data_IF_890259307215
#
_entry.id   IF_890259307215
#
_cell.length_a   1.000
_cell.length_b   1.000
_cell.length_c   1.000
_cell.angle_alpha   90.00
_cell.angle_beta   90.00
_cell.angle_gamma   90.00
#
_symmetry.space_group_name_H-M   'P 1'
#
loop_
_entity.id
_entity.type
_entity.pdbx_description
1 polymer ?
#
# COMPACT_ATOMS: atom_id res chain seq x y z
N UNK A 1 -23.32 -8.78 -7.28
CA UNK A 1 -22.76 -9.02 -8.44
C UNK A 1 -22.14 -10.62 -8.74
N UNK A 2 -22.06 -10.80 -9.47
CA UNK A 2 -21.27 -12.59 -9.92
C UNK A 2 -19.79 -11.60 -10.21
N UNK A 3 -18.63 -12.75 -9.45
CA UNK A 3 -17.31 -12.29 -9.27
C UNK A 3 -16.26 -12.96 -10.34
N UNK A 4 -15.75 -12.72 -11.21
CA UNK A 4 -15.10 -12.82 -12.20
C UNK A 4 -13.17 -12.94 -12.53
N UNK A 5 -12.72 -14.55 -12.53
CA UNK A 5 -11.17 -14.08 -12.38
C UNK A 5 -11.11 -14.16 -13.90
N UNK A 6 -10.12 -13.49 -13.96
CA UNK A 6 -10.10 -12.83 -15.55
C UNK A 6 -8.34 -14.27 -15.68
N UNK A 7 -7.92 -15.25 -15.86
CA UNK A 7 -7.25 -16.25 -15.80
C UNK A 7 -6.31 -15.43 -17.29
N UNK A 8 -6.81 -15.62 -18.48
CA UNK A 8 -6.18 -15.10 -19.66
C UNK A 8 -5.66 -14.06 -19.87
N UNK A 9 -6.17 -12.66 -19.07
CA UNK A 9 -5.84 -11.40 -19.15
C UNK A 9 -4.42 -11.59 -18.22
N UNK A 10 -4.34 -12.02 -16.95
CA UNK A 10 -2.55 -11.79 -16.29
C UNK A 10 -2.17 -12.40 -17.01
N UNK A 11 -2.42 -14.31 -17.70
CA UNK A 11 -1.53 -14.51 -18.88
C UNK A 11 -0.85 -13.49 -19.61
N UNK A 12 -1.88 -13.03 -20.47
CA UNK A 12 -1.36 -11.99 -22.00
C UNK A 12 -0.89 -10.82 -20.61
N UNK A 13 -0.63 -10.28 -19.76
CA UNK A 13 0.31 -9.24 -19.14
C UNK A 13 1.79 -9.68 -18.82
N UNK A 14 2.06 -10.75 -19.22
CA UNK A 14 3.09 -11.26 -18.89
C UNK A 14 3.91 -11.80 -20.47
N UNK A 15 3.03 -11.66 -20.88
CA UNK A 15 3.59 -12.10 -22.60
C UNK A 15 3.53 -10.56 -23.16
N UNK A 16 2.91 -9.97 -23.09
CA UNK A 16 2.60 -8.47 -23.79
C UNK A 16 3.71 -7.86 -23.50
N UNK A 17 4.46 -7.30 -24.32
CA UNK A 17 5.93 -6.06 -23.79
C UNK A 17 5.04 -4.79 -23.42
N UNK A 18 5.59 -4.39 -22.83
CA UNK A 18 5.28 -2.79 -21.66
C UNK A 18 3.82 -3.10 -21.19
N UNK A 19 2.94 -3.59 -21.34
CA UNK A 19 1.37 -3.76 -21.18
C UNK A 19 0.89 -3.69 -22.18
N UNK A 20 1.34 -3.44 -23.33
CA UNK A 20 0.64 -2.67 -24.29
C UNK A 20 0.46 -3.11 -25.51
N UNK A 21 -0.43 -3.22 -26.36
CA UNK A 21 -0.81 -3.94 -28.03
C UNK A 21 -1.97 -3.38 -28.42
N UNK A 22 -2.15 -3.92 -29.46
CA UNK A 22 -3.29 -3.62 -30.40
C UNK A 22 -4.63 -4.04 -29.77
N UNK A 23 -5.69 -3.07 -29.86
CA UNK A 23 -6.72 -3.66 -29.62
C UNK A 23 -7.19 -4.80 -30.08
N UNK A 24 -7.11 -5.62 -31.50
CA UNK A 24 -7.20 -6.63 -32.05
C UNK A 24 -6.33 -7.85 -31.03
N UNK A 25 -5.30 -7.75 -30.50
CA UNK A 25 -4.25 -8.56 -30.26
C UNK A 25 -5.08 -8.97 -28.83
N UNK A 26 -4.84 -7.51 -27.84
CA UNK A 26 -5.21 -7.64 -26.37
C UNK A 26 -7.23 -8.71 -26.75
N UNK A 27 -7.60 -8.40 -27.59
CA UNK A 27 -9.35 -9.42 -28.00
C UNK A 27 -8.82 -10.35 -27.95
N UNK A 28 -7.89 -11.03 -28.66
CA UNK A 28 -7.56 -12.47 -28.99
C UNK A 28 -6.49 -13.10 -27.56
N UNK A 29 -5.81 -12.61 -26.82
CA UNK A 29 -5.31 -13.16 -26.07
C UNK A 29 -6.32 -12.98 -24.39
N UNK A 30 -7.30 -12.52 -24.60
CA UNK A 30 -8.56 -12.58 -24.18
C UNK A 30 -9.60 -13.28 -24.09
N UNK A 31 -10.20 -13.44 -25.58
CA UNK A 31 -11.44 -14.31 -25.67
C UNK A 31 -12.23 -13.59 -25.35
N UNK A 32 -12.86 -14.64 -24.18
CA UNK A 32 -14.16 -14.27 -23.67
C UNK A 32 -14.25 -13.47 -22.37
N UNK A 33 -12.49 -13.24 -22.14
CA UNK A 33 -12.65 -12.47 -20.88
C UNK A 33 -12.16 -11.05 -21.42
N UNK A 34 -12.41 -10.56 -22.37
CA UNK A 34 -12.05 -9.20 -23.07
C UNK A 34 -12.90 -7.94 -22.57
N UNK A 35 -14.20 -8.71 -22.77
CA UNK A 35 -15.49 -7.61 -22.05
C UNK A 35 -15.07 -7.10 -20.75
N UNK A 36 -14.85 -8.70 -20.07
CA UNK A 36 -15.04 -8.17 -18.52
C UNK A 36 -13.37 -7.26 -18.00
N UNK A 37 -12.16 -7.29 -18.97
CA UNK A 37 -11.08 -6.86 -18.81
C UNK A 37 -10.85 -5.39 -19.27
N UNK A 38 -11.81 -5.04 -20.79
CA UNK A 38 -11.23 -3.62 -21.09
C UNK A 38 -11.65 -2.57 -19.86
N UNK A 39 -12.18 -2.66 -18.96
CA UNK A 39 -12.06 -1.87 -18.47
C UNK A 39 -10.91 -1.55 -17.23
N UNK A 40 -9.71 -2.37 -17.89
CA UNK A 40 -8.13 -2.25 -17.14
C UNK A 40 -7.22 -1.46 -17.67
N UNK A 41 -7.79 -1.68 -19.23
CA UNK A 41 -7.32 -1.10 -19.65
C UNK A 41 -7.29 0.30 -20.69
N UNK A 42 -6.40 1.45 -20.83
CA UNK A 42 -6.74 2.42 -21.52
C UNK A 42 -6.22 2.97 -23.04
N UNK A 43 -7.05 3.68 -24.06
CA UNK A 43 -5.92 3.90 -25.25
C UNK A 43 -5.43 4.55 -24.76
N UNK A 44 -3.83 4.76 -25.82
CA UNK A 44 -3.04 5.44 -26.04
C UNK A 44 -2.83 6.49 -27.09
N UNK A 45 -3.69 6.53 -27.68
CA UNK A 45 -4.31 7.57 -28.38
C UNK A 45 -3.66 7.12 -30.30
N UNK A 46 -2.38 6.24 -29.85
CA UNK A 46 -1.76 5.47 -31.01
C UNK A 46 -2.23 4.34 -31.61
N UNK A 47 -2.00 4.86 -33.27
CA UNK A 47 -2.72 3.67 -34.24
C UNK A 47 -1.31 2.42 -34.29
N UNK A 48 -1.36 1.55 -33.85
CA UNK A 48 -0.57 0.28 -34.05
C UNK A 48 0.65 0.18 -35.53
N UNK A 49 1.33 -0.69 -35.95
CA UNK A 49 2.02 -0.80 -37.16
C UNK A 49 2.05 -2.41 -37.39
N UNK A 50 1.11 -3.13 -36.94
CA UNK A 50 1.09 -4.38 -37.03
C UNK A 50 -0.56 -4.87 -36.76
N UNK A 51 -0.74 -6.06 -37.05
CA UNK A 51 -2.21 -6.41 -36.95
C UNK A 51 -1.82 -7.82 -36.27
N UNK A 52 -2.14 -8.76 -35.15
CA UNK A 52 -1.86 -9.74 -35.09
C UNK A 52 -2.80 -10.58 -35.64
N UNK A 53 -2.30 -12.06 -35.82
CA UNK A 53 -2.76 -13.27 -36.73
C UNK A 53 -2.53 -14.57 -35.75
N UNK A 54 -3.91 -15.03 -35.42
CA UNK A 54 -4.31 -15.92 -34.93
C UNK A 54 -3.56 -17.43 -35.36
N UNK A 55 -2.77 -18.02 -34.85
CA UNK A 55 -2.64 -19.53 -35.26
C UNK A 55 -3.98 -20.33 -34.67
N UNK A 56 -4.39 -20.99 -36.26
CA UNK A 56 -5.30 -22.13 -35.93
C UNK A 56 -5.09 -23.55 -35.30
N UNK A 57 -3.78 -23.77 -36.11
CA UNK A 57 -3.34 -24.77 -34.44
C UNK A 57 -2.57 -24.80 -33.39
N UNK A 58 -2.52 -23.49 -33.20
CA UNK A 58 -1.64 -23.30 -32.04
C UNK A 58 -2.25 -22.45 -31.16
N UNK A 59 -3.43 -22.03 -30.41
CA UNK A 59 -4.19 -21.06 -30.03
C UNK A 59 -3.52 -20.30 -28.89
N UNK A 60 -2.03 -20.84 -28.63
CA UNK A 60 -1.24 -19.96 -27.72
C UNK A 60 -0.09 -19.16 -28.50
N UNK A 61 0.16 -19.25 -29.49
CA UNK A 61 1.03 -18.62 -30.33
C UNK A 61 0.15 -17.94 -31.74
N UNK A 62 0.63 -16.70 -31.97
CA UNK A 62 0.41 -15.94 -33.33
C UNK A 62 1.13 -16.42 -33.87
N UNK A 63 0.89 -16.25 -35.56
CA UNK A 63 1.94 -16.58 -36.58
C UNK A 63 2.49 -15.15 -36.37
N UNK A 64 3.23 -14.98 -37.77
CA UNK A 64 4.16 -13.53 -37.52
C UNK A 64 3.04 -12.90 -38.01
N UNK A 65 3.33 -11.39 -37.20
CA UNK A 65 2.18 -10.54 -37.43
C UNK A 65 2.02 -10.24 -38.73
N UNK A 66 0.87 -9.00 -39.40
CA UNK A 66 1.09 -8.41 -40.29
C UNK A 66 1.75 -7.30 -40.91
N UNK A 67 1.76 -6.99 -41.54
CA UNK A 67 2.69 -5.17 -41.32
C UNK A 67 1.73 -4.50 -41.82
N UNK A 68 1.14 -3.38 -41.09
CA UNK A 68 -0.13 -2.22 -41.47
C UNK A 68 0.43 -1.79 -42.24
N UNK A 69 -0.25 -1.35 -43.57
CA UNK A 69 0.05 0.08 -44.63
C UNK A 69 -1.25 1.10 -44.28
N UNK A 70 -1.11 2.22 -44.28
CA UNK A 70 -2.33 3.27 -44.22
C UNK A 70 -2.25 3.31 -45.68
N UNK A 71 -3.76 3.23 -46.24
CA UNK A 71 -4.27 3.26 -47.81
C UNK A 71 -5.42 4.69 -47.91
N UNK A 72 -5.24 5.55 -46.65
CA UNK A 72 -6.04 7.02 -46.48
C UNK A 72 -7.69 6.30 -46.18
N UNK A 73 -8.19 7.52 -46.20
CA UNK A 73 -9.67 7.59 -45.79
C UNK A 73 -10.19 6.44 -44.34
N UNK A 74 -9.04 6.63 -43.55
CA UNK A 74 -9.20 5.69 -42.47
C UNK A 74 -9.29 3.97 -42.64
N UNK A 75 -8.83 3.92 -43.77
CA UNK A 75 -8.64 2.43 -44.05
C UNK A 75 -7.16 1.72 -44.03
N UNK A 76 -7.25 0.97 -43.43
CA UNK A 76 -5.91 -0.04 -43.45
C UNK A 76 -5.63 -0.99 -43.67
N UNK A 77 -4.65 -1.70 -44.71
CA UNK A 77 -4.05 -2.38 -45.19
C UNK A 77 -3.19 -3.68 -43.83
N UNK A 78 -3.61 -4.64 -43.50
CA UNK A 78 -2.74 -5.75 -43.24
C UNK A 78 -2.11 -6.92 -43.61
N UNK A 79 -0.87 -6.56 -44.70
CA UNK A 79 -0.11 -7.59 -45.02
C UNK A 79 0.62 -9.14 -44.07
N UNK A 80 0.22 -9.83 -44.99
CA UNK A 80 1.24 -11.36 -44.13
C UNK A 80 2.23 -11.51 -44.79
N UNK A 81 3.06 -11.61 -43.98
CA UNK A 81 4.76 -12.01 -44.16
C UNK A 81 4.78 -12.80 -45.06
N UNK A 82 3.62 -13.84 -45.23
CA UNK A 82 3.93 -15.14 -45.58
C UNK A 82 3.36 -14.77 -47.37
N UNK A 83 3.17 -13.90 -47.41
CA UNK A 83 2.32 -13.43 -48.86
C UNK A 83 1.12 -13.88 -49.60
N UNK A 84 0.05 -14.38 -48.04
CA UNK A 84 -0.93 -14.45 -48.14
C UNK A 84 -1.85 -13.03 -48.69
N UNK A 85 -3.51 -13.25 -48.88
CA UNK A 85 -4.26 -12.02 -49.09
C UNK A 85 -4.00 -10.57 -47.95
N UNK A 86 -3.97 -9.67 -48.84
CA UNK A 86 -4.11 -8.46 -47.93
C UNK A 86 -5.61 -8.71 -46.86
N UNK A 87 -5.61 -8.14 -45.69
CA UNK A 87 -6.82 -7.78 -45.03
C UNK A 87 -7.03 -6.87 -44.97
N UNK A 88 -8.28 -5.88 -44.95
CA UNK A 88 -8.78 -4.53 -44.76
C UNK A 88 -8.33 -4.65 -43.01
N UNK A 89 -8.17 -3.95 -42.31
CA UNK A 89 -8.70 -3.10 -40.80
C UNK A 89 -8.81 -1.80 -40.80
N UNK A 90 -9.48 -1.48 -39.90
CA UNK A 90 -10.13 -0.11 -39.03
C UNK A 90 -9.08 0.28 -38.29
N UNK A 91 -8.63 1.70 -37.52
CA UNK A 91 -8.11 2.82 -36.57
C UNK A 91 -8.65 1.77 -35.56
N UNK A 92 -10.26 1.39 -35.48
CA UNK A 92 -10.47 1.14 -33.61
C UNK A 92 -9.61 -0.34 -33.58
N UNK A 93 -9.66 -1.60 -34.99
CA UNK A 93 -8.75 -2.57 -34.68
C UNK A 93 -7.65 -2.23 -34.28
N UNK A 94 -6.68 -1.44 -34.70
CA UNK A 94 -5.15 -0.78 -35.07
C UNK A 94 -4.69 -0.01 -33.69
N UNK A 95 -5.88 0.91 -32.99
CA UNK A 95 -5.64 1.25 -31.12
C UNK A 95 -4.89 0.65 -30.43
N UNK A 96 -4.06 1.66 -29.88
CA UNK A 96 -3.13 0.69 -29.49
C UNK A 96 -3.59 0.68 -27.79
N UNK A 97 -3.67 0.05 -26.86
CA UNK A 97 -3.92 0.03 -25.26
C UNK A 97 -3.00 -0.64 -24.69
N UNK A 98 -2.89 0.14 -23.56
CA UNK A 98 -1.84 -0.48 -22.45
C UNK A 98 -3.28 -0.38 -20.90
N UNK A 99 -2.24 -1.37 -20.14
CA UNK A 99 -2.76 -1.52 -18.74
C UNK A 99 -2.82 0.00 -18.07
N UNK A 100 -4.13 -0.23 -17.58
CA UNK A 100 -4.42 1.01 -16.63
C UNK A 100 -3.90 0.54 -15.27
N UNK A 101 -2.52 0.67 -14.75
CA UNK A 101 -2.47 0.24 -13.69
C UNK A 101 -2.81 1.25 -12.87
N UNK A 102 -2.60 2.06 -12.17
CA UNK A 102 -3.83 2.94 -11.30
C UNK A 102 -5.29 2.06 -11.27
N UNK A 103 -5.90 1.77 -12.27
CA UNK A 103 -7.26 1.20 -11.99
C UNK A 103 -7.21 -0.34 -11.68
N UNK A 104 -6.26 -0.70 -11.60
CA UNK A 104 -5.71 -2.50 -11.30
C UNK A 104 -5.74 -2.14 -9.50
N UNK A 105 -4.88 -1.19 -9.44
CA UNK A 105 -4.65 -0.86 -7.69
C UNK A 105 -5.48 -0.59 -7.15
N UNK A 106 -6.68 0.40 -7.71
CA UNK A 106 -7.67 0.41 -7.33
C UNK A 106 -8.85 -0.40 -6.16
N UNK A 107 -8.23 -2.16 -6.75
CA UNK A 107 -9.23 -3.28 -6.14
C UNK A 107 -8.76 -3.22 -4.61
N UNK A 108 -7.42 -2.92 -4.54
CA UNK A 108 -6.35 -2.99 -2.99
C UNK A 108 -7.37 -1.80 -2.15
N UNK A 109 -7.83 -1.10 -2.30
CA UNK A 109 -8.48 0.30 -1.69
C UNK A 109 -9.15 0.22 -0.43
N UNK A 110 -9.94 -1.12 -0.73
CA UNK A 110 -11.18 -0.91 0.20
C UNK A 110 -10.79 -1.13 1.54
N UNK A 111 -9.90 -1.48 2.00
CA UNK A 111 -9.51 -2.27 3.31
C UNK A 111 -8.83 -1.50 4.18
N UNK A 112 -7.71 -1.50 3.57
CA UNK A 112 -6.53 -0.06 4.28
C UNK A 112 -5.91 0.54 3.82
N UNK A 113 -5.76 2.01 4.66
CA UNK A 113 -5.33 3.04 4.29
C UNK A 113 -4.38 2.83 3.49
N UNK A 114 -4.20 2.93 2.33
CA UNK A 114 -3.45 2.66 1.23
C UNK A 114 -3.18 4.08 0.51
N UNK A 115 -2.51 4.63 0.73
CA UNK A 115 -1.68 5.80 0.15
C UNK A 115 -1.77 5.63 -1.50
N UNK A 116 -2.01 4.89 -2.11
CA UNK A 116 -1.69 4.62 -3.91
C UNK A 116 -1.77 6.21 -4.07
N UNK A 117 -0.49 6.34 -5.38
CA UNK A 117 -0.05 7.23 -6.20
C UNK A 117 -0.50 6.78 -7.80
N UNK A 118 0.06 6.97 -9.18
CA UNK A 118 -0.21 6.82 -10.42
C UNK A 118 1.26 6.32 -10.04
N UNK A 119 0.74 5.08 -10.22
CA UNK A 119 2.46 3.82 -10.49
C UNK A 119 3.55 4.68 -11.14
N UNK A 120 4.90 4.70 -10.61
CA UNK A 120 5.93 5.40 -10.90
C UNK A 120 6.95 3.93 -11.27
N UNK A 121 7.72 4.21 -12.19
CA UNK A 121 8.72 3.35 -12.65
C UNK A 121 10.11 3.34 -11.65
N UNK A 122 10.22 2.28 -11.19
CA UNK A 122 11.72 1.85 -10.60
C UNK A 122 13.17 2.32 -11.28
N UNK A 123 13.66 2.61 -11.21
CA UNK A 123 15.09 3.63 -12.13
C UNK A 123 15.84 2.01 -12.20
N UNK A 124 16.27 1.70 -13.45
CA UNK A 124 16.97 0.51 -14.15
C UNK A 124 16.13 -0.60 -14.34
N UNK A 125 14.92 -0.84 -13.54
CA UNK A 125 14.29 -1.73 -13.83
C UNK A 125 13.13 -1.96 -14.33
N UNK A 126 13.35 -2.60 -15.53
CA UNK A 126 12.22 -2.87 -16.45
C UNK A 126 10.63 -3.23 -16.06
N UNK A 127 9.64 -2.96 -16.15
CA UNK A 127 8.75 -3.67 -15.82
C UNK A 127 8.42 -3.29 -14.38
N UNK A 128 9.34 -2.96 -12.91
CA UNK A 128 8.64 -2.63 -12.19
C UNK A 128 8.16 -1.30 -11.96
N UNK A 129 7.31 -1.17 -10.76
CA UNK A 129 6.15 0.12 -10.83
C UNK A 129 6.28 0.28 -8.99
N UNK A 130 6.93 1.49 -8.50
CA UNK A 130 6.43 1.67 -7.34
C UNK A 130 4.54 2.37 -7.36
N UNK A 131 3.73 1.49 -6.54
CA UNK A 131 2.28 1.65 -6.84
C UNK A 131 1.74 3.02 -5.37
N UNK A 132 2.95 2.77 -4.70
CA UNK A 132 2.17 3.41 -3.31
C UNK A 132 2.82 2.70 -2.01
N UNK A 133 2.13 2.98 -0.93
CA UNK A 133 2.03 1.83 0.45
C UNK A 133 1.00 1.50 1.10
N UNK A 134 0.86 0.61 1.68
CA UNK A 134 0.03 0.64 2.86
C UNK A 134 0.52 1.13 4.17
N UNK A 135 -0.27 1.64 4.91
CA UNK A 135 0.15 2.05 5.91
C UNK A 135 -1.22 1.71 7.10
N UNK A 136 -1.29 0.90 7.62
CA UNK A 136 -2.65 0.20 8.49
C UNK A 136 -2.41 0.82 9.79
N UNK A 137 -1.00 1.46 10.22
CA UNK A 137 -1.40 1.74 11.41
C UNK A 137 -0.20 3.18 11.41
N UNK A 138 -0.62 4.34 12.64
CA UNK A 138 0.28 5.21 12.37
C UNK A 138 1.74 5.00 12.91
N UNK A 139 2.88 5.26 11.36
CA UNK A 139 4.64 5.17 11.82
C UNK A 139 4.64 4.05 10.89
N UNK A 140 3.91 3.44 10.48
CA UNK A 140 4.29 1.71 9.52
C UNK A 140 3.69 1.80 8.14
N UNK A 141 4.69 1.91 7.29
CA UNK A 141 4.27 2.33 5.90
C UNK A 141 4.78 1.09 5.10
N UNK A 142 4.53 0.51 4.15
CA UNK A 142 4.83 -1.08 3.56
C UNK A 142 4.77 -0.49 1.88
N UNK A 143 6.25 -0.65 1.44
CA UNK A 143 6.00 -0.18 0.14
C UNK A 143 5.07 -1.20 -1.02
N UNK A 144 4.39 -0.69 -1.48
CA UNK A 144 3.78 -1.80 -3.04
C UNK A 144 4.49 -1.37 -4.13
N UNK A 145 4.61 -2.87 -4.74
CA UNK A 145 5.40 -2.65 -5.81
C UNK A 145 4.34 -3.47 -6.81
N UNK A 146 4.15 -2.92 -8.15
CA UNK A 146 3.79 -3.79 -9.28
C UNK A 146 4.88 -4.13 -10.33
N UNK A 147 4.59 -5.38 -10.22
CA UNK A 147 5.93 -5.78 -11.52
C UNK A 147 5.22 -6.90 -12.47
N UNK A 148 5.73 -6.70 -13.28
CA UNK A 148 5.64 -7.66 -14.56
C UNK A 148 7.17 -8.34 -15.60
N UNK A 149 7.21 -9.27 -14.45
CA UNK A 149 8.34 -10.18 -14.76
C UNK A 149 7.93 -11.21 -15.87
N UNK A 150 9.17 -11.41 -16.98
CA UNK A 150 9.61 -12.55 -18.11
C UNK A 150 10.02 -13.47 -17.44
N UNK A 151 11.06 -13.47 -16.45
CA UNK A 151 11.88 -14.86 -16.00
C UNK A 151 11.93 -14.53 -14.46
N UNK A 152 11.70 -16.02 -13.92
CA UNK A 152 12.67 -15.69 -12.59
C UNK A 152 14.19 -14.86 -11.88
N UNK A 153 14.98 -14.75 -13.07
CA UNK A 153 16.13 -13.86 -13.03
C UNK A 153 15.95 -12.11 -12.62
N UNK A 154 14.70 -11.86 -13.85
CA UNK A 154 14.11 -10.17 -13.71
C UNK A 154 13.27 -10.31 -12.10
N UNK A 155 12.80 -11.50 -12.25
CA UNK A 155 11.57 -11.38 -10.51
C UNK A 155 13.45 -11.38 -9.61
N UNK A 156 14.02 -11.63 -9.53
CA UNK A 156 15.07 -11.75 -8.40
C UNK A 156 15.80 -10.29 -8.58
N UNK A 157 16.13 -9.63 -9.77
CA UNK A 157 16.69 -8.34 -9.60
C UNK A 157 15.78 -7.04 -9.21
N UNK A 158 14.53 -7.36 -9.98
CA UNK A 158 13.41 -6.89 -8.97
C UNK A 158 13.44 -6.86 -7.47
N UNK A 159 13.20 -7.91 -6.90
CA UNK A 159 13.42 -7.83 -5.30
C UNK A 159 14.63 -7.12 -4.65
N UNK A 160 16.08 -7.66 -5.31
CA UNK A 160 17.21 -7.32 -5.11
C UNK A 160 17.72 -5.15 -5.21
N UNK A 161 16.76 -4.81 -6.18
CA UNK A 161 16.63 -3.32 -6.39
C UNK A 161 15.48 -3.03 -5.32
N UNK A 162 14.63 -3.44 -4.97
CA UNK A 162 13.25 -3.04 -3.58
C UNK A 162 14.28 -3.08 -2.65
N UNK A 163 14.58 -3.77 -2.15
CA UNK A 163 15.95 -4.10 -0.98
C UNK A 163 16.42 -3.39 -0.81
N UNK A 164 17.19 -2.81 -1.83
CA UNK A 164 18.74 -1.97 -1.98
C UNK A 164 18.37 -0.61 -2.00
N UNK A 165 17.11 -0.16 -1.87
CA UNK A 165 16.68 1.15 -1.61
C UNK A 165 16.06 1.32 -0.52
N UNK A 166 15.48 0.39 0.27
CA UNK A 166 14.53 0.25 1.42
C UNK A 166 14.65 -1.00 2.55
N UNK A 167 15.08 -0.47 3.53
CA UNK A 167 15.16 -1.47 4.24
C UNK A 167 14.08 -2.27 5.50
N UNK A 168 12.84 -1.86 4.84
CA UNK A 168 11.42 -2.03 4.95
C UNK A 168 10.88 -2.75 4.50
N UNK A 169 9.60 -3.65 5.02
CA UNK A 169 8.93 -4.86 4.71
C UNK A 169 8.29 -4.62 3.21
N UNK A 170 8.19 -5.35 2.77
CA UNK A 170 7.19 -4.51 1.10
C UNK A 170 6.38 -5.50 0.87
N UNK A 171 5.10 -4.93 -0.20
CA UNK A 171 4.63 -6.19 -1.15
C UNK A 171 5.13 -6.17 -2.67
N UNK A 172 4.93 -7.51 -3.20
CA UNK A 172 5.55 -7.56 -4.66
C UNK A 172 4.14 -8.25 -5.39
N UNK A 173 3.56 -7.59 -5.88
CA UNK A 173 2.39 -7.71 -7.20
C UNK A 173 3.10 -8.24 -8.19
N UNK A 174 2.08 -9.27 -8.34
CA UNK A 174 2.75 -9.92 -9.59
C UNK A 174 1.47 -10.89 -10.20
N UNK A 175 1.88 -10.62 -11.63
CA UNK A 175 0.45 -11.34 -12.25
C UNK A 175 -0.12 -12.41 -12.41
N UNK A 176 1.04 -13.55 -11.89
CA UNK A 176 0.54 -15.60 -11.64
C UNK A 176 1.74 -15.55 -10.81
N UNK A 177 1.68 -16.78 -10.25
CA UNK A 177 3.17 -17.06 -9.57
C UNK A 177 4.57 -17.97 -9.94
N UNK A 178 3.92 -17.99 -11.52
CA UNK A 178 4.61 -18.44 -12.30
C UNK A 178 6.41 -18.04 -12.37
N UNK A 179 6.41 -16.84 -11.76
CA UNK A 179 8.16 -16.40 -11.60
C UNK A 179 7.90 -15.92 -10.33
N UNK A 180 7.60 -16.54 -9.27
CA UNK A 180 7.70 -16.85 -7.64
C UNK A 180 8.18 -18.13 -7.80
N UNK A 181 9.06 -19.14 -7.67
CA UNK A 181 9.87 -20.29 -7.01
C UNK A 181 10.17 -20.35 -5.47
N UNK A 182 10.64 -21.04 -4.83
CA UNK A 182 11.07 -21.43 -3.49
C UNK A 182 12.33 -20.78 -3.60
N UNK A 183 12.74 -20.76 -4.18
CA UNK A 183 14.13 -19.50 -4.47
C UNK A 183 14.09 -18.31 -4.06
N UNK A 184 13.27 -17.62 -5.11
CA UNK A 184 12.14 -16.30 -5.02
C UNK A 184 11.28 -16.30 -3.68
N UNK A 185 10.81 -16.64 -3.35
CA UNK A 185 9.87 -17.11 -1.85
C UNK A 185 10.91 -16.79 -0.73
N UNK A 186 12.39 -17.46 -1.06
CA UNK A 186 13.57 -17.32 0.57
C UNK A 186 13.79 -16.06 0.48
N UNK A 187 13.72 -15.50 -0.80
CA UNK A 187 14.68 -13.98 -1.13
C UNK A 187 13.72 -13.14 -0.53
N UNK A 188 12.81 -13.41 -0.85
CA UNK A 188 11.25 -12.46 -0.26
C UNK A 188 11.56 -12.30 0.95
N UNK A 189 11.53 -13.56 1.85
CA UNK A 189 11.63 -13.86 3.55
C UNK A 189 12.19 -13.16 3.67
N UNK A 190 13.49 -13.02 3.28
CA UNK A 190 15.12 -13.03 3.52
C UNK A 190 14.96 -11.31 3.59
N UNK A 191 14.67 -10.66 2.71
CA UNK A 191 14.14 -8.94 2.56
C UNK A 191 13.10 -8.47 2.71
N UNK A 192 11.90 -9.50 3.71
CA UNK A 192 11.09 -9.08 4.12
C UNK A 192 9.99 -8.63 3.47
N UNK A 193 9.87 -9.27 2.14
CA UNK A 193 8.60 -9.03 0.94
C UNK A 193 7.96 -10.10 1.27
N UNK A 194 6.76 -9.50 0.61
CA UNK A 194 5.77 -10.83 0.14
C UNK A 194 5.32 -10.76 -1.40
N UNK A 195 5.52 -11.96 -1.86
CA UNK A 195 4.66 -11.88 -3.17
C UNK A 195 2.69 -12.18 -3.13
N UNK A 196 2.34 -11.26 -4.06
CA UNK A 196 0.63 -11.29 -3.85
C UNK A 196 0.83 -11.64 -5.28
N UNK A 197 0.06 -12.68 -5.87
CA UNK A 197 -0.19 -13.26 -6.72
C UNK A 197 -1.77 -12.56 -7.45
N UNK A 198 -1.61 -11.56 -8.68
CA UNK A 198 -2.98 -10.99 -9.02
C UNK A 198 -3.65 -12.18 -9.30
N UNK A 199 -3.22 -12.89 -10.12
CA UNK A 199 -4.47 -14.16 -10.31
C UNK A 199 -5.33 -14.82 -9.68
N UNK A 200 -4.83 -14.90 -8.61
CA UNK A 200 -5.34 -15.25 -7.13
C UNK A 200 -5.82 -14.43 -5.89
N UNK A 201 -5.44 -12.93 -5.88
CA UNK A 201 -5.78 -12.10 -4.84
C UNK A 201 -6.74 -10.90 -5.50
N UNK A 202 -7.22 -10.82 -6.83
CA UNK A 202 -7.83 -10.10 -7.45
C UNK A 202 -8.66 -10.89 -8.66
N UNK A 203 -10.41 -10.45 -8.32
CA UNK A 203 -11.43 -10.28 -9.06
C UNK A 203 -11.78 -9.71 -9.65
N UNK A 204 -12.46 -9.33 -10.52
CA UNK A 204 -13.46 -8.47 -11.27
C UNK A 204 -15.28 -8.61 -10.91
N UNK A 205 -15.62 -7.26 -10.22
CA UNK A 205 -17.09 -7.16 -10.11
C UNK A 205 -17.44 -6.13 -10.81
N UNK A 206 -18.59 -6.56 -11.86
CA UNK A 206 -18.77 -5.56 -12.55
C UNK A 206 -17.51 -4.71 -13.26
N UNK A 207 -17.42 -3.76 -13.54
CA UNK A 207 -16.54 -2.47 -13.95
C UNK A 207 -15.08 -2.21 -12.42
N UNK A 208 -15.12 -2.98 -11.63
CA UNK A 208 -14.08 -2.83 -10.30
C UNK A 208 -13.71 -4.22 -10.33
N UNK A 209 -11.43 -3.71 -9.91
CA UNK A 209 -11.07 -4.90 -9.03
C UNK A 209 -11.86 -5.04 -7.91
N UNK A 210 -11.61 -5.58 -7.39
CA UNK A 210 -11.93 -6.23 -6.21
C UNK A 210 -10.91 -7.06 -5.23
N UNK A 211 -10.29 -7.52 -4.36
CA UNK A 211 -9.58 -8.41 -3.68
C UNK A 211 -10.55 -9.80 -3.24
N UNK A 212 -10.01 -10.79 -3.02
CA UNK A 212 -10.59 -12.33 -3.03
C UNK A 212 -10.46 -12.36 -1.73
N UNK A 213 -11.14 -13.13 -1.20
CA UNK A 213 -10.76 -13.76 -0.03
C UNK A 213 -9.54 -14.23 0.42
N UNK A 214 -8.78 -14.51 -0.67
CA UNK A 214 -7.41 -15.22 -0.20
C UNK A 214 -6.32 -13.95 -0.52
N UNK A 215 -6.66 -12.93 -1.22
CA UNK A 215 -5.85 -11.57 -1.19
C UNK A 215 -6.56 -11.31 0.17
N UNK A 216 -7.32 -11.16 0.78
CA UNK A 216 -7.52 -9.99 1.76
C UNK A 216 -6.61 -10.84 3.26
N UNK A 217 -6.72 -12.40 3.30
CA UNK A 217 -6.40 -13.30 3.82
C UNK A 217 -4.38 -12.96 3.79
N UNK A 218 -3.55 -12.62 2.67
CA UNK A 218 -2.53 -12.75 2.22
C UNK A 218 -1.81 -11.80 2.73
N UNK A 219 -2.65 -10.52 2.75
CA UNK A 219 -2.19 -9.09 3.10
C UNK A 219 -2.59 -9.46 4.41
N UNK A 220 -3.84 -9.55 5.32
CA UNK A 220 -3.47 -10.09 6.59
C UNK A 220 -2.39 -10.22 7.53
N UNK A 221 -1.94 -11.82 6.89
CA UNK A 221 -1.13 -12.52 7.07
C UNK A 221 0.90 -11.58 7.01
N UNK A 222 0.96 -10.86 5.99
CA UNK A 222 1.96 -9.99 5.74
C UNK A 222 2.02 -8.77 6.60
N UNK A 223 0.43 -8.42 7.23
CA UNK A 223 0.65 -6.62 7.87
C UNK A 223 0.50 -7.59 9.38
N UNK A 224 -0.17 -9.02 9.53
CA UNK A 224 0.56 -9.25 11.11
C UNK A 224 1.81 -9.89 11.21
N UNK A 225 2.66 -10.10 10.24
CA UNK A 225 3.98 -10.28 10.53
C UNK A 225 5.01 -9.54 10.42
N UNK A 226 4.64 -7.66 10.60
CA UNK A 226 5.01 -7.13 10.46
C UNK A 226 5.18 -5.67 10.84
N UNK A 227 3.50 -6.01 11.02
CA UNK A 227 3.08 -5.09 12.02
C UNK A 227 3.22 -5.50 13.61
N UNK A 228 3.30 -4.65 15.16
CA UNK A 228 2.91 -5.33 16.16
C UNK A 228 1.94 -6.25 16.35
N UNK A 229 1.85 -6.96 16.90
CA UNK A 229 0.55 -7.92 17.75
C UNK A 229 -0.54 -6.91 17.55
N UNK A 230 -1.29 -7.44 16.99
CA UNK A 230 -2.84 -6.33 17.53
C UNK A 230 -2.86 -6.52 18.93
N UNK A 231 -4.10 -5.70 19.30
CA UNK A 231 -4.09 -5.62 21.00
C UNK A 231 -4.42 -6.62 21.36
N UNK A 232 -4.03 -7.55 22.08
CA UNK A 232 -3.79 -8.35 23.28
C UNK A 232 -3.87 -7.53 24.83
N UNK A 233 -4.14 -7.74 25.20
CA UNK A 233 -4.53 -6.66 26.53
C UNK A 233 -3.51 -6.22 27.14
N UNK A 234 -2.29 -6.67 26.71
CA UNK A 234 -0.63 -6.20 27.31
C UNK A 234 0.12 -5.35 25.79
N UNK A 235 -0.59 -4.73 24.89
CA UNK A 235 0.42 -3.97 23.63
C UNK A 235 0.72 -2.77 24.72
N UNK A 236 1.77 -1.78 24.24
CA UNK A 236 2.34 -0.74 24.56
C UNK A 236 1.81 0.48 23.90
N UNK A 237 0.85 0.56 22.84
CA UNK A 237 0.48 1.60 21.72
C UNK A 237 -0.74 1.73 21.74
N UNK A 238 -1.30 2.75 21.75
CA UNK A 238 -2.52 3.23 21.17
C UNK A 238 -3.39 2.92 19.74
N UNK A 239 -4.30 2.37 19.43
CA UNK A 239 -4.11 2.32 17.95
C UNK A 239 -5.32 3.40 17.41
N UNK A 240 -4.00 4.23 16.92
CA UNK A 240 -4.76 6.34 16.61
C UNK A 240 -4.79 5.89 15.21
N UNK A 241 -6.05 6.53 14.69
CA UNK A 241 -6.37 6.73 13.43
C UNK A 241 -5.55 7.36 12.70
N UNK A 242 -5.06 6.96 11.32
CA UNK A 242 -4.57 7.61 10.50
C UNK A 242 -4.93 9.44 10.18
N UNK A 243 -3.57 9.75 10.09
CA UNK A 243 -3.96 11.39 9.91
C UNK A 243 -4.58 11.80 11.40
N UNK A 244 -4.64 11.61 12.62
CA UNK A 244 -4.93 12.12 13.55
C UNK A 244 -3.48 12.84 14.26
N UNK A 245 -3.93 14.42 14.50
CA UNK A 245 -3.01 15.37 14.97
C UNK A 245 -3.29 15.31 16.57
N UNK A 246 -2.32 15.99 17.21
CA UNK A 246 -2.58 15.49 18.54
C UNK A 246 -3.39 16.28 19.54
N UNK A 247 -4.43 17.48 18.63
CA UNK A 247 -5.27 18.65 18.50
C UNK A 247 -6.95 17.61 18.60
N UNK A 248 -6.72 16.31 18.12
CA UNK A 248 -7.47 14.96 17.99
C UNK A 248 -7.55 14.51 19.21
N UNK A 249 -6.35 14.31 20.23
CA UNK A 249 -6.48 13.42 21.29
C UNK A 249 -7.30 13.99 22.64
N UNK A 250 -8.16 13.29 22.96
CA UNK A 250 -8.43 13.37 24.41
C UNK A 250 -8.22 12.66 25.20
N UNK A 251 -7.66 13.26 26.65
CA UNK A 251 -7.05 12.23 27.61
C UNK A 251 -8.11 12.75 29.30
N UNK A 252 -8.36 11.84 30.05
CA UNK A 252 -9.39 12.26 30.93
C UNK A 252 -8.78 11.09 31.93
N UNK A 253 -8.32 11.26 33.26
CA UNK A 253 -7.86 10.93 34.36
C UNK A 253 -8.97 9.89 34.73
N UNK A 254 -9.25 8.66 35.26
CA UNK A 254 -10.55 7.78 35.90
C UNK A 254 -10.19 7.58 37.27
N UNK A 255 -8.94 7.00 37.84
CA UNK A 255 -8.88 6.70 39.17
C UNK A 255 -7.45 7.18 39.54
N UNK A 256 -6.90 7.93 39.00
CA UNK A 256 -5.48 8.30 38.91
C UNK A 256 -4.29 7.22 37.90
N UNK A 257 -5.15 5.89 38.06
CA UNK A 257 -3.93 4.52 37.99
C UNK A 257 -4.33 5.26 36.35
N UNK A 258 -5.41 5.05 36.02
CA UNK A 258 -6.07 4.80 34.71
C UNK A 258 -6.44 6.48 33.88
N UNK A 259 -6.19 6.29 32.35
CA UNK A 259 -6.62 7.50 31.56
C UNK A 259 -7.44 6.77 30.76
N UNK A 260 -8.79 7.56 30.65
CA UNK A 260 -9.59 7.43 29.06
C UNK A 260 -9.39 8.14 28.44
N UNK A 261 -8.91 7.63 27.28
CA UNK A 261 -8.51 7.93 26.15
C UNK A 261 -9.58 7.80 24.98
N UNK A 262 -9.11 9.12 24.18
CA UNK A 262 -9.88 9.44 22.64
C UNK A 262 -9.75 9.79 21.54
N UNK A 263 -9.53 9.29 20.29
CA UNK A 263 -8.86 10.02 19.28
C UNK A 263 -9.88 9.52 18.10
N UNK A 264 -10.23 10.45 17.86
CA UNK A 264 -10.91 10.52 16.53
C UNK A 264 -12.30 9.60 17.41
N UNK A 265 -13.02 8.76 16.59
CA UNK A 265 -13.69 7.37 16.76
C UNK A 265 -13.40 6.22 17.33
N UNK A 266 -11.68 6.33 18.14
CA UNK A 266 -11.34 4.87 19.10
C UNK A 266 -11.28 5.33 20.34
N UNK A 267 -11.66 4.51 21.06
CA UNK A 267 -11.61 5.01 22.69
C UNK A 267 -10.98 3.69 23.46
N UNK A 268 -10.18 3.87 24.49
CA UNK A 268 -9.48 2.72 25.12
C UNK A 268 -9.12 3.59 26.53
N UNK A 269 -9.16 2.93 27.40
CA UNK A 269 -8.62 2.81 29.10
C UNK A 269 -7.78 2.45 29.37
N UNK A 270 -6.64 2.79 29.32
CA UNK A 270 -5.16 2.94 29.86
C UNK A 270 -4.57 3.07 30.67
N UNK A 271 -3.42 2.30 31.41
CA UNK A 271 -2.33 2.81 32.52
C UNK A 271 -1.15 3.24 32.09
N UNK A 272 -0.54 3.72 33.18
CA UNK A 272 0.77 3.89 33.25
C UNK A 272 1.67 2.97 32.94
N UNK A 273 1.56 1.89 33.31
CA UNK A 273 2.12 0.20 33.17
C UNK A 273 2.23 0.12 31.01
N UNK A 274 1.13 0.25 30.68
CA UNK A 274 0.92 0.43 29.46
C UNK A 274 1.42 1.35 27.92
N UNK A 275 1.91 2.62 28.69
CA UNK A 275 2.19 3.47 28.46
C UNK A 275 4.08 3.74 28.55
N UNK A 276 3.96 2.70 29.45
CA UNK A 276 5.89 2.56 29.34
C UNK A 276 6.42 3.24 30.20
N UNK A 277 5.29 4.37 31.14
CA UNK A 277 5.89 4.42 32.76
C UNK A 277 5.24 4.14 33.83
N UNK A 278 5.49 2.71 33.94
CA UNK A 278 6.01 2.45 35.19
C UNK A 278 7.62 2.17 35.48
N UNK A 279 8.08 2.06 36.72
CA UNK A 279 9.24 2.10 37.09
C UNK A 279 9.44 0.84 37.04
N UNK A 280 11.01 0.72 36.79
CA UNK A 280 11.48 -0.88 36.60
C UNK A 280 11.67 -1.82 38.01
N UNK A 281 12.29 -0.49 39.16
CA UNK A 281 12.87 -0.78 40.48
C UNK A 281 11.17 -1.31 41.23
N UNK A 282 10.37 -0.91 40.98
CA UNK A 282 9.24 -1.21 41.84
C UNK A 282 7.68 -1.01 41.21
N UNK A 283 7.72 -1.22 39.86
CA UNK A 283 6.41 -1.09 39.21
C UNK A 283 5.28 0.09 39.74
N UNK A 284 5.90 0.74 40.41
CA UNK A 284 5.03 2.38 40.60
C UNK A 284 5.17 3.22 39.38
N UNK A 285 4.08 4.27 39.56
CA UNK A 285 4.24 5.41 38.77
C UNK A 285 5.67 5.85 38.34
N UNK A 286 6.02 6.55 37.08
CA UNK A 286 7.51 7.42 37.10
C UNK A 286 6.85 8.97 37.16
N UNK A 287 7.69 9.45 37.09
CA UNK A 287 8.05 11.03 37.66
C UNK A 287 7.19 11.43 36.06
N UNK A 288 7.14 11.21 35.14
CA UNK A 288 6.66 11.37 34.13
C UNK A 288 4.90 11.15 33.79
N UNK A 289 4.53 9.91 34.72
CA UNK A 289 2.71 9.74 35.20
C UNK A 289 2.49 10.79 35.96
N UNK A 290 3.60 11.20 37.17
CA UNK A 290 2.69 12.41 37.94
C UNK A 290 3.03 13.80 36.69
N UNK A 291 3.72 13.93 36.05
CA UNK A 291 4.23 15.18 35.30
C UNK A 291 3.01 15.12 34.26
N UNK A 292 2.11 14.13 33.84
CA UNK A 292 0.95 14.44 33.17
C UNK A 292 -0.47 14.26 33.45
N UNK A 293 -0.29 13.87 35.16
CA UNK A 293 -1.25 13.91 36.55
C UNK A 293 -1.35 15.71 36.52
N UNK A 294 -0.02 16.31 36.86
CA UNK A 294 -0.25 17.99 37.17
C UNK A 294 -0.67 18.89 35.57
N UNK A 295 -0.31 18.05 34.16
CA UNK A 295 -1.07 18.79 33.20
C UNK A 295 -2.49 18.61 33.11
N UNK A 296 -2.97 17.56 33.66
CA UNK A 296 -4.44 17.03 33.63
C UNK A 296 -5.25 18.13 34.65
N UNK A 297 -4.49 18.66 36.34
CA UNK A 297 -4.85 19.46 37.27
C UNK A 297 -4.97 20.11 36.72
N UNK A 298 -4.19 21.20 35.84
CA UNK A 298 -4.22 22.52 35.49
C UNK A 298 -4.27 22.72 33.89
N UNK A 299 -5.44 21.90 33.34
CA UNK A 299 -6.19 21.50 32.16
C UNK A 299 -5.38 21.79 30.87
N UNK A 300 -4.26 20.80 30.78
CA UNK A 300 -3.28 21.12 29.84
C UNK A 300 -1.98 22.22 29.95
N UNK A 301 -2.03 23.28 30.90
CA UNK A 301 -1.51 24.27 31.06
C UNK A 301 -0.18 24.30 32.08
N UNK A 302 1.25 24.47 32.13
CA UNK A 302 1.54 24.50 33.40
C UNK A 302 2.53 26.08 33.41
N UNK A 303 2.44 26.24 34.30
CA UNK A 303 2.95 27.95 34.62
C UNK A 303 3.83 27.74 35.63
N UNK A 304 5.19 28.56 35.21
CA UNK A 304 6.35 28.36 35.89
C UNK A 304 6.37 29.03 37.48
N UNK A 305 5.38 30.10 37.68
CA UNK A 305 4.81 30.96 38.92
C UNK A 305 5.45 30.32 40.47
N UNK A 306 6.02 29.38 40.59
CA UNK A 306 7.19 28.62 41.86
C UNK A 306 8.37 28.79 41.26
N UNK A 307 9.07 28.37 42.10
CA UNK A 307 10.75 28.62 42.28
C UNK A 307 11.36 26.64 42.15
N UNK A 308 11.44 26.31 40.72
CA UNK A 308 12.31 26.11 40.22
C UNK A 308 12.68 25.54 38.70
N UNK A 309 13.13 26.94 37.84
CA UNK A 309 13.58 26.31 36.74
C UNK A 309 15.07 25.31 36.70
N UNK A 310 14.82 24.25 36.94
CA UNK A 310 15.72 23.38 36.71
C UNK A 310 15.94 22.51 35.26
N UNK A 311 16.81 22.16 34.87
CA UNK A 311 17.09 20.97 34.08
C UNK A 311 16.46 20.00 33.98
N UNK A 312 16.21 19.37 35.57
CA UNK A 312 15.33 18.02 35.94
C UNK A 312 13.92 18.58 35.33
N UNK A 313 13.26 18.97 35.12
CA UNK A 313 12.19 19.43 35.08
C UNK A 313 12.08 19.46 33.08
N UNK A 314 12.86 20.06 32.82
CA UNK A 314 13.20 20.44 31.54
C UNK A 314 13.31 18.61 30.55
N UNK A 315 13.94 18.04 31.16
CA UNK A 315 14.31 16.35 30.88
C UNK A 315 12.96 15.33 31.19
N UNK A 316 12.70 15.78 32.11
CA UNK A 316 11.13 15.07 32.77
C UNK A 316 10.09 15.30 31.31
N UNK A 317 9.78 16.96 31.31
CA UNK A 317 8.98 16.93 29.86
C UNK A 317 9.93 16.35 27.98
N UNK A 318 11.10 16.32 28.35
CA UNK A 318 11.38 15.83 26.81
C UNK A 318 11.33 14.31 27.32
N UNK A 319 11.17 13.80 28.00
CA UNK A 319 11.17 12.11 28.49
C UNK A 319 9.32 12.26 28.24
N UNK A 320 8.44 12.43 28.99
CA UNK A 320 7.02 12.47 28.80
C UNK A 320 6.77 12.57 27.42
N UNK A 321 7.15 13.69 26.48
CA UNK A 321 6.87 13.89 25.18
C UNK A 321 7.57 12.51 24.39
N UNK A 322 8.71 11.77 24.93
CA UNK A 322 8.89 10.55 24.12
C UNK A 322 7.90 9.69 24.42
N UNK A 323 7.81 9.70 25.81
CA UNK A 323 6.25 8.15 26.11
C UNK A 323 5.04 8.80 25.10
N UNK A 324 4.15 10.07 24.97
CA UNK A 324 3.14 9.82 24.45
C UNK A 324 3.61 9.96 22.96
N UNK A 325 4.87 10.42 22.06
CA UNK A 325 5.09 9.65 20.72
C UNK A 325 5.07 8.78 20.85
N UNK A 326 5.64 7.61 21.42
CA UNK A 326 6.00 6.26 21.42
C UNK A 326 4.45 5.64 21.57
N UNK A 327 3.90 6.04 22.75
CA UNK A 327 2.41 5.10 22.82
C UNK A 327 1.70 5.76 21.63
N UNK A 328 0.96 6.64 21.59
CA UNK A 328 -0.03 7.70 20.14
C UNK A 328 0.54 7.71 19.08
N UNK A 329 2.08 7.74 18.12
CA UNK A 329 2.34 7.35 17.27
C UNK A 329 2.11 8.31 16.20
N UNK A 330 1.87 9.82 16.71
CA UNK A 330 1.40 11.13 16.30
C UNK A 330 2.74 11.87 16.61
N UNK A 331 3.11 12.85 15.16
CA UNK A 331 4.38 12.83 14.46
C UNK A 331 4.15 15.08 15.34
N UNK A 332 5.25 15.11 15.57
CA UNK A 332 5.62 16.94 16.11
C UNK A 332 5.75 16.28 17.76
N UNK A 333 5.61 17.55 18.24
CA UNK A 333 5.80 18.07 20.22
C UNK A 333 4.25 17.68 20.48
N UNK A 334 4.08 16.85 21.49
CA UNK A 334 2.79 17.15 22.10
C UNK A 334 2.79 18.19 23.06
N UNK A 335 4.22 18.83 23.62
CA UNK A 335 3.72 19.73 25.07
C UNK A 335 4.73 20.65 23.97
N UNK A 336 3.81 21.88 23.89
CA UNK A 336 5.13 22.89 23.08
C UNK A 336 5.12 24.15 24.24
N UNK A 337 6.35 25.46 23.99
CA UNK A 337 6.43 26.29 24.94
C UNK A 337 5.24 27.34 25.04
N UNK A 338 4.60 27.85 26.10
CA UNK A 338 3.71 29.16 26.20
C UNK A 338 3.71 29.85 26.85
N UNK A 339 4.18 31.22 26.49
CA UNK A 339 4.45 32.09 27.51
C UNK A 339 5.89 31.39 28.15
N UNK A 340 5.51 31.90 29.29
CA UNK A 340 6.44 31.35 30.75
C UNK A 340 6.07 30.09 30.95
N UNK A 341 5.69 28.98 30.44
CA UNK A 341 5.10 27.66 30.33
C UNK A 341 5.18 26.95 29.26
N UNK A 342 4.52 25.89 29.72
CA UNK A 342 4.28 24.69 29.01
C UNK A 342 2.42 24.52 28.74
N UNK A 343 2.49 24.10 27.40
CA UNK A 343 1.10 23.72 27.04
C UNK A 343 0.97 22.70 25.53
N UNK A 344 0.02 21.84 26.57
CA UNK A 344 -0.29 20.87 25.61
C UNK A 344 -0.84 21.01 24.59
N UNK A 345 -0.49 20.03 23.14
CA UNK A 345 -1.23 20.13 21.79
C UNK A 345 -2.48 19.52 22.18
N UNK A 346 -2.71 18.42 23.00
CA UNK A 346 -4.15 17.60 23.33
C UNK A 346 -4.73 18.10 24.30
N UNK A 347 -6.01 17.61 24.57
CA UNK A 347 -6.91 18.13 25.00
C UNK A 347 -6.51 16.83 26.84
N UNK A 348 -6.38 17.46 27.81
CA UNK A 348 -6.16 16.64 29.25
C UNK A 348 -7.32 17.12 30.21
N UNK A 349 -7.85 16.21 31.05
CA UNK A 349 -9.14 16.55 31.95
C UNK A 349 -8.32 15.70 33.65
N UNK A 350 -8.62 16.05 34.31
CA UNK A 350 -8.45 15.30 35.79
C UNK A 350 -9.67 14.33 36.22
N UNK A 351 -9.77 13.52 36.83
CA UNK A 351 -10.54 12.79 37.52
C UNK A 351 -12.08 13.86 38.42
N UNK A 352 -11.59 15.03 38.64
CA UNK A 352 -12.26 15.91 39.54
C UNK A 352 -13.41 16.74 38.49
#
# INVERSE_FOLDING_TARGET
MSLTKLKRFWHALECLRGQAAVHEEWRLCLGTEFAAAQTLLRPTGEVGGYFPRADPLNRRRYRAPCRVIDAGDDRFWAIPPDGGPSVDVCRTQLAVYELHRSRLLEGFQANWDLQLHSPQTVEGIEGLFHGGAVTPVAGYRFGLYLSFPRSKAETRRMVDAIAGDQDAPFLLLVPTPRFVDSAIDRILTRRRGTAVPLSETLAVSGSKTVLTSDGRDRISQFLEQHLPPAPDQKTTFFPTPTGAHWSHLQMRFVDGETLSVRVGDVTAVVNYTQMGMASAKNGRPTVQWELLRLFADSHGHFDWSSRSANHKLQKRKNLLARHLRQFFRIDGDPIVSQGNGWQTQFRIQSDR
#
